data_IF_589420323821
#
_entry.id   IF_589420323821
#
_cell.length_a   1.000
_cell.length_b   1.000
_cell.length_c   1.000
_cell.angle_alpha   90.00
_cell.angle_beta   90.00
_cell.angle_gamma   90.00
#
_symmetry.space_group_name_H-M   'P 1'
#
loop_
_entity.id
_entity.type
_entity.pdbx_description
1 polymer ?
#
# COMPACT_ATOMS: atom_id res chain seq x y z
N UNK A 1 -6.14 -16.88 7.56
CA UNK A 1 -5.35 -16.84 6.64
C UNK A 1 -5.20 -16.33 5.24
N UNK A 2 -4.58 -15.26 5.17
CA UNK A 2 -4.10 -14.23 4.42
C UNK A 2 -4.17 -14.72 2.99
N UNK A 3 -5.48 -14.09 1.90
CA UNK A 3 -5.20 -14.86 0.43
C UNK A 3 -3.17 -14.07 -0.31
N UNK A 4 -3.04 -15.29 -1.04
CA UNK A 4 -1.40 -15.27 -1.46
C UNK A 4 -1.69 -14.05 -2.42
N UNK A 5 -3.04 -13.22 -2.98
CA UNK A 5 -2.61 -12.38 -3.81
C UNK A 5 -2.91 -10.94 -2.92
N UNK A 6 -3.28 -10.75 -1.88
CA UNK A 6 -2.68 -9.81 -1.02
C UNK A 6 -1.64 -9.71 -0.53
N UNK A 7 -0.96 -8.52 -0.22
CA UNK A 7 0.50 -8.53 -0.12
C UNK A 7 0.87 -6.55 0.12
N UNK A 8 1.40 -6.92 1.57
CA UNK A 8 1.83 -5.87 1.35
C UNK A 8 3.37 -5.43 0.87
N UNK A 9 3.73 -4.57 0.43
CA UNK A 9 4.66 -4.17 -0.80
C UNK A 9 5.42 -2.79 -0.52
N UNK A 10 4.70 -2.33 0.72
CA UNK A 10 5.92 -1.20 0.90
C UNK A 10 5.36 -0.76 2.65
N UNK A 11 5.96 -0.45 3.43
CA UNK A 11 6.22 0.10 4.77
C UNK A 11 6.65 0.86 5.22
N UNK A 12 6.42 2.34 5.79
CA UNK A 12 7.19 3.18 5.83
C UNK A 12 6.52 3.69 7.88
N UNK A 13 7.60 3.85 8.08
CA UNK A 13 7.72 3.80 9.51
C UNK A 13 8.08 5.64 10.12
N UNK A 14 6.99 6.25 10.70
CA UNK A 14 7.95 7.93 10.88
C UNK A 14 8.21 8.00 12.36
N UNK A 15 8.77 6.67 12.79
CA UNK A 15 9.07 6.43 14.18
C UNK A 15 8.22 7.77 15.44
N UNK A 16 7.59 7.13 16.09
CA UNK A 16 6.48 7.86 16.55
C UNK A 16 5.50 8.36 15.68
N UNK A 17 5.79 8.94 14.81
CA UNK A 17 4.64 9.80 14.16
C UNK A 17 3.37 8.28 13.38
N UNK A 18 3.46 7.11 13.13
CA UNK A 18 2.80 6.43 12.79
C UNK A 18 3.37 5.46 11.66
N UNK A 19 2.95 4.52 11.67
CA UNK A 19 2.86 3.05 10.83
C UNK A 19 1.87 3.27 9.18
N UNK A 20 2.72 2.90 7.96
CA UNK A 20 2.10 3.52 6.70
C UNK A 20 2.25 1.98 6.13
N UNK A 21 1.64 1.67 5.54
CA UNK A 21 1.05 0.37 4.95
C UNK A 21 0.82 0.18 3.29
N UNK A 22 1.13 0.26 2.52
CA UNK A 22 0.76 -0.02 0.86
C UNK A 22 0.66 -1.16 0.91
N UNK A 23 -0.69 -1.82 0.62
CA UNK A 23 -1.34 -2.67 0.36
C UNK A 23 -1.49 -3.35 -1.20
N UNK A 24 -1.09 -4.03 -2.16
CA UNK A 24 -1.37 -4.86 -3.08
C UNK A 24 -2.56 -5.80 -3.02
N UNK A 25 -3.65 -5.57 -3.66
CA UNK A 25 -5.09 -6.64 -3.69
C UNK A 25 -5.31 -6.46 -5.33
N UNK A 26 -5.57 -7.99 -5.92
CA UNK A 26 -5.80 -7.93 -7.12
C UNK A 26 -6.42 -6.68 -8.14
N UNK A 27 -4.69 -5.99 -8.42
CA UNK A 27 -4.49 -4.97 -9.05
C UNK A 27 -5.10 -3.59 -8.74
N UNK A 28 -5.44 -3.23 -7.20
CA UNK A 28 -5.78 -2.41 -6.45
C UNK A 28 -5.07 -1.91 -5.61
N UNK A 29 -4.60 -0.71 -4.93
CA UNK A 29 -3.31 -0.17 -3.97
C UNK A 29 -4.51 0.28 -2.93
N UNK A 30 -4.10 -0.01 -1.87
CA UNK A 30 -4.88 0.20 -0.78
C UNK A 30 -3.32 0.91 0.23
N UNK A 31 -3.66 2.23 0.77
CA UNK A 31 -2.91 2.51 1.98
C UNK A 31 -3.60 2.78 3.00
N UNK A 32 -3.04 2.31 4.48
CA UNK A 32 -3.09 1.88 5.64
C UNK A 32 -2.89 2.54 6.15
N UNK A 33 -3.20 3.59 7.07
CA UNK A 33 -2.00 4.25 8.27
C UNK A 33 -2.86 3.97 9.41
N UNK A 34 -1.46 3.69 10.61
CA UNK A 34 -1.91 3.50 11.44
C UNK A 34 -1.08 4.61 12.36
N UNK A 35 -2.09 5.41 12.90
CA UNK A 35 -1.33 6.57 13.60
C UNK A 35 -1.60 6.59 15.07
N UNK A 36 -0.25 7.21 16.06
CA UNK A 36 -0.17 6.76 17.26
C UNK A 36 -1.67 7.24 17.52
N UNK A 37 -2.20 6.66 19.14
CA UNK A 37 -3.30 6.57 18.81
C UNK A 37 -3.81 7.54 20.66
N UNK A 38 -4.95 8.60 20.74
CA UNK A 38 -4.89 9.46 21.45
C UNK A 38 -5.20 8.74 22.66
N UNK A 39 -5.94 7.68 22.61
CA UNK A 39 -6.06 7.02 24.19
C UNK A 39 -5.46 6.00 24.46
N UNK A 40 -4.68 5.15 25.70
CA UNK A 40 -3.53 4.47 25.85
C UNK A 40 -4.49 2.99 25.20
N UNK A 41 -5.78 2.55 25.75
CA UNK A 41 -6.79 1.64 25.65
C UNK A 41 -6.74 1.30 24.27
N UNK A 42 -6.03 1.08 23.32
CA UNK A 42 -5.50 1.10 21.79
C UNK A 42 -4.79 -0.55 20.73
N UNK A 43 -5.17 -1.10 20.00
CA UNK A 43 -4.06 -2.09 19.18
C UNK A 43 -3.86 -1.02 18.77
N UNK A 44 -3.65 0.41 18.01
CA UNK A 44 -2.40 0.78 17.53
C UNK A 44 -1.26 0.91 18.17
N UNK A 45 -1.12 1.60 19.09
CA UNK A 45 -0.44 2.42 19.92
C UNK A 45 0.91 0.69 19.83
N UNK A 46 0.55 -0.18 20.58
CA UNK A 46 1.76 -1.40 21.00
C UNK A 46 1.95 -1.74 20.00
N UNK A 47 1.84 -1.88 18.55
CA UNK A 47 2.25 -2.17 17.04
C UNK A 47 3.06 -1.23 16.85
N UNK A 48 2.73 -0.14 16.46
CA UNK A 48 3.52 1.00 16.66
C UNK A 48 4.88 0.97 17.26
N UNK A 49 4.32 1.06 18.96
CA UNK A 49 5.77 1.01 19.53
C UNK A 49 6.69 -0.25 19.17
N UNK A 50 6.06 -1.27 18.66
CA UNK A 50 6.91 -2.81 18.59
C UNK A 50 7.66 -2.55 17.57
N UNK A 51 6.95 -2.05 16.06
CA UNK A 51 7.36 -1.89 14.89
C UNK A 51 8.79 -0.84 15.31
N UNK A 52 8.23 0.00 15.60
CA UNK A 52 9.64 1.26 16.36
C UNK A 52 10.74 0.85 16.55
N UNK A 53 10.43 -0.59 17.33
CA UNK A 53 11.66 -0.72 18.37
C UNK A 53 12.56 -1.57 18.11
N UNK A 54 12.11 -2.36 16.24
CA UNK A 54 12.88 -3.55 16.01
C UNK A 54 14.32 -2.82 15.08
N UNK A 55 15.65 -3.87 15.31
CA UNK A 55 16.59 -3.61 15.10
C UNK A 55 16.60 -3.91 13.82
N UNK A 56 17.05 -2.86 12.31
CA UNK A 56 17.12 -3.14 11.04
C UNK A 56 17.96 -4.47 10.82
N UNK A 57 18.71 -4.99 11.35
CA UNK A 57 19.34 -5.61 11.33
C UNK A 57 18.31 -7.09 11.87
N UNK A 58 17.86 -7.50 12.15
CA UNK A 58 16.46 -8.08 13.30
C UNK A 58 15.65 -8.79 12.27
N UNK A 59 16.21 -8.83 10.83
CA UNK A 59 15.06 -9.47 9.90
C UNK A 59 14.33 -10.31 10.05
N UNK A 60 14.49 -11.14 11.08
CA UNK A 60 13.48 -12.53 11.30
C UNK A 60 12.32 -12.01 12.43
N UNK A 61 13.04 -10.57 13.16
CA UNK A 61 11.87 -9.77 14.46
C UNK A 61 11.29 -8.87 13.37
N UNK A 62 11.16 -8.72 12.41
CA UNK A 62 10.58 -7.82 11.10
C UNK A 62 9.69 -8.24 10.51
N UNK A 63 10.16 -9.49 10.55
CA UNK A 63 8.99 -10.14 9.22
C UNK A 63 8.10 -11.08 10.64
N UNK A 64 7.83 -11.14 11.96
CA UNK A 64 7.45 -11.71 12.54
C UNK A 64 6.28 -10.61 13.02
N UNK A 65 6.71 -9.50 12.61
CA UNK A 65 6.37 -8.15 13.52
C UNK A 65 5.21 -7.75 11.92
N UNK A 66 5.40 -7.79 10.87
CA UNK A 66 4.98 -7.23 9.71
C UNK A 66 3.55 -8.87 9.82
N UNK A 67 4.19 -9.76 9.81
CA UNK A 67 2.82 -11.15 9.58
C UNK A 67 1.95 -10.32 10.65
N UNK A 68 1.88 -10.22 11.96
CA UNK A 68 0.94 -10.03 12.89
C UNK A 68 0.43 -8.79 13.01
N UNK A 69 1.21 -7.64 11.80
CA UNK A 69 0.47 -6.36 11.37
C UNK A 69 -0.59 -6.71 10.36
N UNK A 70 -0.20 -7.61 9.53
CA UNK A 70 -0.52 -7.96 7.85
C UNK A 70 -2.08 -8.24 8.56
N UNK A 71 -2.00 -10.00 9.26
CA UNK A 71 -3.29 -10.87 9.87
C UNK A 71 -4.01 -9.58 10.53
N UNK A 72 -3.91 -8.77 11.41
CA UNK A 72 -5.07 -7.45 11.96
C UNK A 72 -5.60 -6.91 10.75
N UNK A 73 -4.58 -6.42 10.32
CA UNK A 73 -5.05 -5.18 8.97
C UNK A 73 -5.91 -5.95 8.57
N UNK A 74 -5.89 -6.87 7.47
CA UNK A 74 -6.19 -7.86 6.85
C UNK A 74 -7.57 -8.19 7.30
N UNK A 75 -7.85 -8.80 8.65
CA UNK A 75 -8.90 -8.98 9.29
C UNK A 75 -10.05 -8.29 9.55
N UNK A 76 -9.49 -6.68 10.07
CA UNK A 76 -9.90 -5.96 9.94
C UNK A 76 -10.72 -5.03 8.59
N UNK A 77 -10.13 -5.09 7.74
CA UNK A 77 -10.66 -4.95 6.13
C UNK A 77 -11.24 -5.91 5.75
N UNK A 78 -11.60 -7.26 5.90
CA UNK A 78 -12.06 -8.01 5.08
C UNK A 78 -12.89 -8.03 4.01
N UNK A 79 -13.77 -7.52 4.47
CA UNK A 79 -15.08 -7.22 4.12
C UNK A 79 -14.81 -5.88 3.10
N UNK A 80 -14.12 -5.20 3.20
CA UNK A 80 -13.81 -3.40 2.23
C UNK A 80 -12.82 -4.20 1.41
N UNK A 81 -11.45 -5.21 1.25
CA UNK A 81 -11.18 -6.12 0.37
C UNK A 81 -11.86 -6.59 -1.01
N UNK A 82 -12.86 -7.53 -0.71
CA UNK A 82 -13.62 -8.44 -1.46
C UNK A 82 -14.51 -7.68 -2.01
N UNK A 83 -15.09 -6.09 -1.61
CA UNK A 83 -15.73 -5.43 -2.34
C UNK A 83 -15.25 -4.83 -3.23
N UNK A 84 -13.80 -3.88 -2.48
CA UNK A 84 -13.36 -2.62 -3.87
C UNK A 84 -12.39 -3.45 -4.43
N UNK A 85 -11.99 -4.34 -4.38
CA UNK A 85 -11.11 -5.61 -5.40
C UNK A 85 -11.32 -6.97 -5.31
N UNK A 86 -12.87 -6.83 -5.62
CA UNK A 86 -13.15 -8.25 -6.48
C UNK A 86 -12.07 -9.31 -7.34
N UNK A 87 -12.35 -10.37 -7.52
CA UNK A 87 -11.18 -10.97 -8.03
C UNK A 87 -11.17 -10.91 -9.43
N UNK A 88 -10.19 -10.42 -10.47
CA UNK A 88 -10.13 -10.12 -12.06
C UNK A 88 -10.60 -11.49 -13.04
N UNK A 89 -11.40 -11.36 -13.93
CA UNK A 89 -11.68 -12.24 -14.46
C UNK A 89 -10.33 -13.18 -14.95
N UNK A 90 -10.63 -14.54 -15.13
CA UNK A 90 -9.42 -15.31 -15.76
C UNK A 90 -9.05 -15.17 -16.96
N UNK A 91 -8.16 -14.38 -17.51
CA UNK A 91 -7.72 -13.72 -18.92
C UNK A 91 -6.15 -13.07 -18.83
N UNK A 92 -5.58 -13.31 -19.77
CA UNK A 92 -4.86 -12.21 -19.97
C UNK A 92 -4.89 -11.30 -19.90
N UNK A 93 -4.65 -10.36 -18.39
CA UNK A 93 -5.17 -9.20 -17.88
C UNK A 93 -3.52 -8.95 -18.94
N UNK A 94 -4.19 -7.91 -20.43
CA UNK A 94 -2.27 -7.11 -21.03
C UNK A 94 -2.67 -5.51 -20.45
N UNK A 95 -2.51 -5.25 -18.99
CA UNK A 95 -2.63 -4.05 -18.59
C UNK A 95 -1.36 -3.31 -19.24
N UNK A 96 -2.37 -1.34 -19.22
CA UNK A 96 -1.53 -1.24 -20.45
C UNK A 96 -0.29 -0.45 -19.29
N UNK A 97 1.17 -0.05 -19.44
CA UNK A 97 1.83 0.44 -18.52
C UNK A 97 1.20 1.75 -17.19
N UNK A 98 0.48 2.47 -17.71
CA UNK A 98 -0.60 3.83 -16.79
C UNK A 98 -1.35 2.93 -15.74
N UNK A 99 -1.94 2.21 -16.41
CA UNK A 99 -3.20 1.15 -15.27
C UNK A 99 -1.93 0.43 -14.03
N UNK A 100 -0.72 -0.11 -14.79
CA UNK A 100 0.14 -0.58 -13.83
C UNK A 100 0.74 0.01 -12.97
N UNK A 101 1.25 1.42 -13.09
CA UNK A 101 2.00 2.47 -12.16
C UNK A 101 1.15 3.17 -11.29
N UNK A 102 -0.33 3.31 -12.16
CA UNK A 102 -1.02 4.32 -11.07
C UNK A 102 -2.37 3.36 -11.13
N UNK A 103 -2.38 2.11 -10.31
CA UNK A 103 -3.77 1.47 -10.31
C UNK A 103 -4.56 2.49 -9.10
N UNK A 104 -5.77 2.29 -9.13
CA UNK A 104 -6.64 2.76 -8.64
C UNK A 104 -6.52 2.36 -6.88
N UNK A 105 -6.40 3.57 -6.49
CA UNK A 105 -5.72 2.89 -4.82
C UNK A 105 -6.99 4.18 -3.79
N UNK A 106 -7.08 3.41 -2.64
CA UNK A 106 -7.77 3.78 -1.70
C UNK A 106 -6.99 4.05 -0.50
N UNK A 107 -7.40 4.88 0.45
CA UNK A 107 -7.02 4.99 1.65
C UNK A 107 -7.86 5.04 2.68
N UNK A 108 -7.08 4.01 3.44
CA UNK A 108 -7.80 3.80 5.23
C UNK A 108 -6.81 4.15 6.41
N UNK A 109 -7.16 4.32 7.54
CA UNK A 109 -6.90 4.64 8.61
C UNK A 109 -7.53 3.20 9.41
N UNK A 110 -6.45 2.10 10.15
CA UNK A 110 -6.75 1.49 11.35
C UNK A 110 -6.83 2.27 12.47
N UNK A 111 -7.99 1.56 13.01
CA UNK A 111 -8.18 2.44 14.16
C UNK A 111 -8.95 1.16 15.10
N UNK A 112 -9.07 1.13 16.44
CA UNK A 112 -9.52 0.46 17.57
C UNK A 112 -10.88 1.55 17.69
N UNK A 113 -11.97 0.45 17.72
CA UNK A 113 -13.49 1.15 17.59
C UNK A 113 -13.97 0.07 18.97
N UNK A 114 -14.56 0.57 19.92
CA UNK A 114 -15.03 -0.72 21.24
C UNK A 114 -13.69 -1.69 21.38
N UNK A 115 -12.46 -1.46 21.47
CA UNK A 115 -11.98 -2.98 21.78
C UNK A 115 -11.77 -3.94 20.15
N UNK A 116 -12.15 -2.75 19.15
CA UNK A 116 -11.71 -4.27 18.05
C UNK A 116 -11.09 -3.51 17.05
N UNK A 117 -10.26 -3.98 16.15
CA UNK A 117 -9.83 -3.66 14.93
C UNK A 117 -10.73 -2.71 13.82
N UNK A 118 -10.56 -2.13 13.49
CA UNK A 118 -11.48 -1.31 12.12
C UNK A 118 -10.77 -0.76 11.31
N UNK A 119 -11.29 -0.83 9.87
CA UNK A 119 -10.59 0.25 9.25
C UNK A 119 -11.67 1.31 8.47
N UNK A 120 -11.26 2.41 8.79
CA UNK A 120 -12.55 3.68 8.43
C UNK A 120 -12.01 4.24 7.19
N UNK A 121 -12.52 4.60 6.33
CA UNK A 121 -12.13 5.50 5.61
C UNK A 121 -11.23 6.78 5.61
N UNK A 122 -10.35 7.05 4.84
CA UNK A 122 -9.49 8.12 5.16
C UNK A 122 -9.95 8.47 3.99
N UNK A 123 -10.28 10.20 4.05
CA UNK A 123 -10.04 10.81 2.56
C UNK A 123 -9.26 11.26 2.40
N UNK A 124 -9.04 10.37 1.10
CA UNK A 124 -7.34 11.00 0.46
C UNK A 124 -8.15 12.65 0.15
N UNK A 125 -7.39 13.32 0.32
CA UNK A 125 -7.48 14.48 -0.30
C UNK A 125 -6.11 13.99 -1.13
N UNK A 126 -6.98 13.98 -2.35
CA UNK A 126 -6.44 13.89 -3.81
C UNK A 126 -5.13 14.97 -4.04
N UNK A 127 -4.11 15.14 -3.26
CA UNK A 127 -2.82 15.44 -3.64
C UNK A 127 -3.38 16.01 -5.37
N UNK A 128 -3.07 16.81 -5.78
CA UNK A 128 -2.86 17.36 -6.48
C UNK A 128 -2.13 16.88 -7.03
N UNK A 129 -1.66 15.46 -8.08
CA UNK A 129 -0.21 14.82 -8.65
C UNK A 129 -0.03 15.34 -9.77
N UNK A 130 -1.64 15.33 -10.04
CA UNK A 130 -1.59 16.72 -11.07
C UNK A 130 -1.02 18.03 -10.87
N UNK A 131 0.70 18.28 -11.62
CA UNK A 131 1.18 19.46 -11.36
C UNK A 131 1.78 20.18 -10.84
N UNK A 132 2.82 19.37 -9.41
CA UNK A 132 3.46 20.18 -8.70
C UNK A 132 4.53 19.77 -8.93
N UNK A 133 5.41 19.57 -10.15
CA UNK A 133 6.43 19.92 -10.83
C UNK A 133 5.95 20.29 -12.61
N UNK A 134 6.07 21.98 -12.62
CA UNK A 134 5.94 22.23 -13.84
C UNK A 134 7.09 21.97 -15.10
N UNK A 135 7.92 20.75 -14.55
CA UNK A 135 8.80 20.21 -15.72
C UNK A 135 8.20 20.05 -16.93
N UNK A 136 8.11 21.34 -18.10
CA UNK A 136 7.44 21.53 -19.26
C UNK A 136 8.74 20.63 -19.79
N UNK A 137 8.91 19.26 -20.21
CA UNK A 137 9.62 18.44 -21.05
C UNK A 137 9.38 19.27 -22.49
N UNK A 138 10.46 19.82 -22.63
CA UNK A 138 10.45 20.14 -24.19
C UNK A 138 11.72 19.27 -25.35
N UNK A 139 10.56 18.40 -25.93
CA UNK A 139 10.94 17.82 -26.99
C UNK A 139 11.76 18.23 -28.48
N UNK A 140 12.75 19.08 -27.92
CA UNK A 140 13.34 19.99 -29.22
C UNK A 140 14.26 18.69 -30.08
N UNK A 141 14.35 17.62 -29.48
CA UNK A 141 15.71 16.46 -30.68
C UNK A 141 14.51 16.09 -31.11
N UNK A 142 13.07 16.06 -31.48
CA UNK A 142 12.26 14.99 -32.16
C UNK A 142 12.09 13.65 -31.71
N UNK A 143 12.45 13.52 -30.34
CA UNK A 143 12.20 12.26 -29.65
C UNK A 143 10.65 11.32 -29.86
N UNK A 144 11.10 9.99 -30.20
CA UNK A 144 9.61 9.58 -30.18
C UNK A 144 8.15 9.93 -28.64
N UNK A 145 7.76 10.18 -28.83
CA UNK A 145 6.72 10.28 -27.53
C UNK A 145 6.04 8.95 -27.39
N UNK A 146 5.59 8.41 -26.27
CA UNK A 146 4.80 7.22 -26.28
C UNK A 146 3.95 8.00 -25.15
N UNK A 147 2.79 7.51 -24.93
CA UNK A 147 1.94 7.58 -24.08
C UNK A 147 1.88 6.24 -22.72
N UNK A 148 2.12 6.57 -21.94
CA UNK A 148 1.67 5.40 -21.12
C UNK A 148 0.77 4.46 -21.15
N UNK A 149 -0.34 4.68 -21.76
CA UNK A 149 -1.29 4.14 -21.99
C UNK A 149 -1.59 3.52 -23.54
N UNK A 150 -0.62 3.42 -24.28
CA UNK A 150 -0.14 3.09 -25.88
C UNK A 150 1.20 1.65 -25.57
N UNK A 151 1.34 1.46 -24.07
CA UNK A 151 2.81 0.44 -23.87
C UNK A 151 1.85 -0.66 -23.14
N UNK A 152 1.99 -1.51 -23.79
CA UNK A 152 1.49 -2.94 -23.10
C UNK A 152 2.17 -3.47 -22.18
N UNK A 153 2.17 -4.36 -21.09
CA UNK A 153 2.65 -4.65 -20.06
C UNK A 153 2.99 -6.53 -20.62
N UNK A 154 4.02 -6.94 -21.02
CA UNK A 154 3.66 -8.57 -21.15
C UNK A 154 4.48 -9.50 -20.32
N UNK A 155 5.06 -8.91 -18.90
CA UNK A 155 5.68 -9.26 -18.04
C UNK A 155 5.79 -8.50 -17.14
N UNK A 156 5.60 -8.53 -15.48
CA UNK A 156 5.79 -8.02 -14.22
C UNK A 156 6.79 -8.45 -13.58
N UNK A 157 8.03 -8.63 -13.65
CA UNK A 157 9.09 -8.81 -12.19
C UNK A 157 8.93 -8.04 -11.61
N UNK A 158 8.48 -9.01 -10.33
CA UNK A 158 7.85 -8.55 -8.91
C UNK A 158 9.10 -8.97 -8.42
N UNK A 159 9.58 -8.77 -7.12
CA UNK A 159 10.90 -8.72 -6.03
C UNK A 159 11.14 -7.65 -5.47
N UNK A 160 11.64 -8.06 -4.28
CA UNK A 160 12.08 -6.84 -3.21
C UNK A 160 13.68 -6.94 -4.07
N UNK A 161 13.49 -5.83 -4.49
CA UNK A 161 14.72 -5.09 -5.22
C UNK A 161 15.74 -4.87 -3.82
N UNK A 162 16.75 -5.98 -3.82
CA UNK A 162 18.37 -5.70 -3.43
C UNK A 162 19.09 -4.59 -4.11
N UNK A 163 19.11 -4.02 -4.14
CA UNK A 163 20.32 -3.14 -4.69
C UNK A 163 21.33 -3.16 -3.18
N UNK A 164 22.44 -4.18 -3.66
CA UNK A 164 23.58 -4.55 -3.63
C UNK A 164 24.87 -3.58 -4.17
#
# INVERSE_FOLDING_TARGET
MIPKNWQAVQWDSGCGDGLFITVMYHGKRFHVSLLPPSSPDTIEGPLISKFDSIDDEDEDEILAVQEEIEILVYEAGRSIWTRLAPPLPDGPDLSDLHSLLYPETFSFRFITNNGKAELIPQETNEARYHHLFGIKIVNNMGLPQYSSKDICVLETIVGQGYIS
#
